data_IF_885599908109
#
_entry.id   IF_885599908109
#
_cell.length_a   1.000
_cell.length_b   1.000
_cell.length_c   1.000
_cell.angle_alpha   90.00
_cell.angle_beta   90.00
_cell.angle_gamma   90.00
#
_symmetry.space_group_name_H-M   'P 1'
#
loop_
_entity.id
_entity.type
_entity.pdbx_description
1 polymer ?
#
# COMPACT_ATOMS: atom_id res chain seq x y z
N UNK A 1 16.27 -6.87 -17.82
CA UNK A 1 15.88 -5.51 -18.61
C UNK A 1 14.90 -5.01 -18.42
N UNK A 2 14.16 -3.75 -17.79
CA UNK A 2 13.23 -3.35 -17.68
C UNK A 2 12.17 -3.01 -18.83
N UNK A 3 11.10 -3.62 -18.92
CA UNK A 3 10.73 -3.12 -20.38
C UNK A 3 10.00 -1.89 -20.21
N UNK A 4 10.34 -1.12 -21.35
CA UNK A 4 10.28 0.40 -21.88
C UNK A 4 8.59 -0.05 -21.89
N UNK A 5 7.69 0.93 -20.96
CA UNK A 5 6.46 1.20 -20.76
C UNK A 5 5.72 2.25 -22.51
N UNK A 6 5.10 1.28 -23.08
CA UNK A 6 4.56 2.65 -24.16
C UNK A 6 3.54 3.49 -23.65
N UNK A 7 2.63 4.23 -24.37
CA UNK A 7 1.33 5.35 -24.50
C UNK A 7 0.43 4.88 -23.95
N UNK A 8 0.08 3.41 -25.18
CA UNK A 8 -1.20 2.24 -24.98
C UNK A 8 -1.24 1.67 -23.56
N UNK A 9 0.30 0.99 -23.16
CA UNK A 9 0.43 0.63 -22.02
C UNK A 9 -0.28 1.67 -20.56
N UNK A 10 0.48 2.67 -20.51
CA UNK A 10 0.28 4.06 -19.27
C UNK A 10 -1.60 3.80 -19.46
N UNK A 11 -1.98 4.07 -20.72
CA UNK A 11 -3.72 4.40 -20.75
C UNK A 11 -4.46 3.08 -20.42
N UNK A 12 -3.38 1.61 -20.41
CA UNK A 12 -4.30 0.46 -19.61
C UNK A 12 -4.53 0.20 -18.49
N UNK A 13 -3.00 0.87 -17.91
CA UNK A 13 -2.65 1.11 -16.87
C UNK A 13 -4.05 1.84 -15.86
N UNK A 14 -4.00 3.45 -16.28
CA UNK A 14 -4.79 4.00 -15.93
C UNK A 14 -6.22 3.57 -15.72
N UNK A 15 -6.63 3.32 -16.98
CA UNK A 15 -8.18 2.81 -16.78
C UNK A 15 -8.63 1.28 -15.37
N UNK A 16 -7.47 0.75 -15.54
CA UNK A 16 -7.45 -0.78 -14.70
C UNK A 16 -7.45 0.13 -12.91
N UNK A 17 -6.61 1.66 -12.85
CA UNK A 17 -6.45 2.01 -11.34
C UNK A 17 -7.59 2.75 -11.59
N UNK A 18 -8.59 3.18 -12.28
CA UNK A 18 -9.60 3.63 -12.49
C UNK A 18 -10.74 2.77 -11.96
N UNK A 19 -10.51 2.02 -12.43
CA UNK A 19 -11.79 0.68 -12.27
C UNK A 19 -11.41 -0.87 -12.55
N UNK A 20 -10.71 -1.36 -11.80
CA UNK A 20 -9.71 -2.82 -11.53
C UNK A 20 -10.97 -3.37 -12.31
N UNK A 21 -12.46 -3.95 -12.11
CA UNK A 21 -13.36 -4.75 -13.03
C UNK A 21 -13.67 -4.26 -14.50
N UNK A 22 -12.97 -3.75 -14.86
CA UNK A 22 -13.32 -2.70 -16.61
C UNK A 22 -13.20 -3.79 -17.42
N UNK A 23 -13.89 -4.29 -18.47
CA UNK A 23 -13.85 -5.68 -19.26
C UNK A 23 -12.55 -5.13 -20.47
N UNK A 24 -11.92 -6.22 -20.22
CA UNK A 24 -11.25 -5.87 -21.86
C UNK A 24 -11.54 -5.60 -23.10
N UNK A 25 -12.95 -5.89 -23.44
CA UNK A 25 -13.51 -5.32 -24.44
C UNK A 25 -13.57 -3.82 -24.28
N UNK A 26 -14.08 -3.29 -23.00
CA UNK A 26 -14.04 -1.85 -23.00
C UNK A 26 -12.49 -1.19 -22.88
N UNK A 27 -11.66 -2.06 -22.45
CA UNK A 27 -10.14 -1.11 -22.70
C UNK A 27 -9.95 -1.35 -24.34
N UNK A 28 -10.52 -2.61 -24.77
CA UNK A 28 -9.89 -2.81 -26.36
C UNK A 28 -10.86 -1.55 -26.94
N UNK A 29 -11.70 -0.95 -26.83
CA UNK A 29 -12.38 0.58 -27.64
C UNK A 29 -11.40 1.28 -27.44
N UNK A 30 -11.63 1.89 -25.81
CA UNK A 30 -10.35 2.62 -25.58
C UNK A 30 -9.46 2.63 -26.01
N UNK A 31 -8.60 1.91 -26.57
CA UNK A 31 -7.03 2.42 -27.00
C UNK A 31 -6.96 1.42 -28.27
N UNK A 32 -8.37 1.55 -29.05
CA UNK A 32 -8.32 1.17 -30.21
C UNK A 32 -7.20 -0.01 -30.98
N UNK A 33 -7.64 -1.29 -30.20
CA UNK A 33 -7.37 -2.46 -30.24
C UNK A 33 -8.23 -3.66 -29.89
N UNK A 34 -7.74 -4.69 -30.61
CA UNK A 34 -8.26 -5.83 -29.93
C UNK A 34 -8.40 -6.59 -28.55
N UNK A 35 -9.46 -7.22 -28.39
CA UNK A 35 -9.34 -8.11 -26.90
C UNK A 35 -8.08 -8.58 -27.09
N UNK A 36 -7.90 -9.50 -27.99
CA UNK A 36 -6.43 -10.25 -27.39
C UNK A 36 -5.46 -9.61 -27.80
N UNK A 37 -5.38 -8.44 -28.01
CA UNK A 37 -3.83 -7.43 -28.01
C UNK A 37 -3.71 -6.75 -26.75
N UNK A 38 -4.96 -6.28 -25.90
CA UNK A 38 -4.96 -6.04 -24.45
C UNK A 38 -4.96 -7.41 -23.67
N UNK A 39 -5.61 -8.78 -23.70
CA UNK A 39 -5.13 -9.34 -23.03
C UNK A 39 -3.66 -9.63 -22.56
N UNK A 40 -2.66 -9.74 -24.11
CA UNK A 40 -1.52 -9.85 -23.99
C UNK A 40 -0.83 -9.02 -23.50
N UNK A 41 -1.04 -7.82 -23.96
CA UNK A 41 -0.62 -6.30 -22.65
C UNK A 41 -0.53 -6.76 -21.65
N UNK A 42 -1.45 -6.77 -20.80
CA UNK A 42 -2.24 -6.73 -19.41
C UNK A 42 -1.28 -8.01 -18.82
N UNK A 43 -1.48 -9.64 -19.44
CA UNK A 43 0.00 -10.54 -18.96
C UNK A 43 1.21 -9.89 -18.82
N UNK A 44 1.36 -9.24 -20.21
CA UNK A 44 2.75 -8.55 -19.90
C UNK A 44 3.20 -7.74 -18.82
N UNK A 45 2.40 -6.96 -18.60
CA UNK A 45 2.56 -6.29 -17.64
C UNK A 45 2.73 -6.48 -16.13
N UNK A 46 1.34 -7.93 -16.18
CA UNK A 46 1.77 -8.71 -14.76
C UNK A 46 3.07 -9.29 -14.66
N UNK A 47 3.36 -10.21 -15.80
CA UNK A 47 4.67 -10.68 -15.80
C UNK A 47 5.96 -10.06 -15.65
N UNK A 48 5.64 -9.13 -15.76
CA UNK A 48 6.96 -8.03 -15.64
C UNK A 48 6.73 -6.95 -14.24
N UNK A 49 5.68 -7.28 -13.48
CA UNK A 49 5.65 -7.46 -12.49
C UNK A 49 5.14 -5.36 -11.97
N UNK A 50 5.09 -4.63 -13.34
CA UNK A 50 4.01 -3.70 -13.39
C UNK A 50 3.09 -3.55 -13.03
N UNK A 51 1.93 -4.53 -12.75
CA UNK A 51 0.90 -5.09 -12.37
C UNK A 51 1.18 -5.17 -11.24
N UNK A 52 1.22 -5.15 -10.47
CA UNK A 52 1.49 -6.28 -9.17
C UNK A 52 0.52 -7.18 -8.45
N UNK A 53 -1.19 -6.45 -8.64
CA UNK A 53 -2.18 -7.38 -7.73
C UNK A 53 -3.66 -6.11 -8.34
N UNK A 54 -4.31 -6.91 -8.04
CA UNK A 54 -5.86 -6.28 -8.14
C UNK A 54 -6.22 -6.13 -6.83
N UNK A 55 -6.80 -5.30 -6.05
CA UNK A 55 -7.32 -4.99 -5.04
C UNK A 55 -8.63 -4.18 -4.90
N UNK A 56 -9.08 -3.75 -3.99
CA UNK A 56 -10.42 -3.06 -3.60
C UNK A 56 -9.91 -1.76 -2.66
N UNK A 57 -10.24 -1.37 -2.82
CA UNK A 57 -9.41 0.13 -1.43
C UNK A 57 -10.97 0.02 -0.81
N UNK A 58 -11.15 -0.23 0.32
CA UNK A 58 -12.14 -0.34 1.58
C UNK A 58 -12.27 1.07 2.41
N UNK A 59 -13.35 1.36 2.76
CA UNK A 59 -13.30 2.09 3.66
C UNK A 59 -13.02 1.46 5.12
N UNK A 60 -12.15 1.75 6.05
CA UNK A 60 -11.74 0.86 7.30
C UNK A 60 -12.49 1.23 8.21
N UNK A 61 -13.21 2.48 8.44
CA UNK A 61 -14.02 3.15 9.47
C UNK A 61 -15.36 1.98 8.79
N UNK A 62 -15.89 2.01 7.92
CA UNK A 62 -17.27 0.73 7.97
C UNK A 62 -16.70 -0.64 7.62
N UNK A 63 -15.29 -1.11 8.07
CA UNK A 63 -14.96 -2.75 8.83
C UNK A 63 -14.69 -2.38 10.18
N UNK A 64 -15.02 -1.86 10.99
CA UNK A 64 -15.28 -1.27 12.53
C UNK A 64 -13.66 -0.71 12.70
N UNK A 65 -12.96 -0.61 11.59
CA UNK A 65 -11.97 0.48 12.59
C UNK A 65 -11.46 1.99 12.54
N UNK A 66 -12.12 2.30 13.65
CA UNK A 66 -12.39 3.84 13.39
C UNK A 66 -10.80 4.47 13.98
N UNK A 67 -9.90 4.15 14.14
CA UNK A 67 -8.53 4.77 14.21
C UNK A 67 -7.37 4.43 13.17
N UNK A 68 -6.84 5.15 12.14
CA UNK A 68 -5.48 4.83 11.71
C UNK A 68 -4.66 5.69 12.15
N UNK A 69 -4.00 5.30 11.58
CA UNK A 69 -2.06 5.75 12.33
C UNK A 69 -1.31 5.41 11.42
N UNK A 70 -0.84 6.76 11.03
CA UNK A 70 0.73 6.50 10.32
C UNK A 70 1.73 6.71 11.24
N UNK A 71 1.95 5.77 11.40
CA UNK A 71 3.22 6.10 12.76
C UNK A 71 4.82 5.57 11.80
N UNK A 72 5.35 6.70 12.10
CA UNK A 72 7.09 6.72 12.16
C UNK A 72 8.14 6.08 13.18
N UNK A 73 8.67 5.00 12.83
CA UNK A 73 9.35 4.48 13.84
C UNK A 73 10.82 4.77 13.42
N UNK A 74 11.92 5.19 14.53
CA UNK A 74 12.76 5.43 15.08
C UNK A 74 13.57 4.44 15.29
N UNK A 75 14.29 3.70 14.71
CA UNK A 75 15.24 2.06 15.50
C UNK A 75 16.83 2.37 15.39
N UNK A 76 17.37 1.52 15.84
CA UNK A 76 18.79 1.25 15.60
C UNK A 76 19.09 0.67 15.08
N UNK A 77 20.17 0.93 14.47
CA UNK A 77 20.79 0.76 12.73
C UNK A 77 21.07 -0.24 12.41
N UNK A 78 21.34 -1.49 13.28
CA UNK A 78 21.48 -2.62 13.65
C UNK A 78 20.66 -3.40 13.72
N UNK A 79 19.45 -2.86 14.18
CA UNK A 79 18.27 -3.72 14.35
C UNK A 79 16.94 -3.68 13.39
N UNK A 80 17.19 -2.57 12.52
CA UNK A 80 16.43 -2.10 11.30
C UNK A 80 15.44 -3.19 10.70
N UNK A 81 16.54 -4.25 10.71
CA UNK A 81 15.94 -5.50 9.30
C UNK A 81 14.90 -6.15 9.97
N UNK A 82 15.78 -6.71 12.10
CA UNK A 82 14.62 -7.41 12.68
C UNK A 82 13.49 -6.86 13.34
N UNK A 83 13.32 -5.55 13.21
CA UNK A 83 12.12 -4.87 13.75
C UNK A 83 11.31 -4.47 12.28
N UNK A 84 11.70 -4.28 11.10
CA UNK A 84 10.80 -4.30 10.06
C UNK A 84 10.03 -5.74 10.07
N UNK A 85 11.01 -6.73 10.26
CA UNK A 85 10.26 -8.24 9.93
C UNK A 85 8.94 -8.80 11.01
N UNK A 86 9.65 -8.20 12.30
CA UNK A 86 8.43 -8.68 13.30
C UNK A 86 7.15 -7.55 13.11
N UNK A 87 7.60 -6.45 12.85
CA UNK A 87 6.06 -5.40 12.48
C UNK A 87 5.58 -5.97 11.10
N UNK A 88 6.23 -6.25 9.98
CA UNK A 88 5.48 -6.95 9.22
C UNK A 88 4.48 -8.58 9.11
N UNK A 89 4.84 -8.82 10.07
CA UNK A 89 3.96 -10.27 10.45
C UNK A 89 2.31 -9.98 12.02
N UNK A 90 2.84 -8.09 11.93
CA UNK A 90 1.85 -7.82 12.60
C UNK A 90 0.13 -7.67 12.20
N UNK A 91 -0.86 -8.44 12.44
CA UNK A 91 -2.22 -8.39 11.48
C UNK A 91 -2.49 -6.71 11.36
N UNK A 92 -2.33 -5.72 13.01
CA UNK A 92 -2.61 -4.40 12.60
C UNK A 92 -2.08 -3.44 11.43
N UNK A 93 -0.92 -4.40 11.49
CA UNK A 93 0.08 -3.61 9.98
C UNK A 93 -0.17 -3.65 8.73
N UNK A 94 -1.17 -2.76 7.89
CA UNK A 94 -1.69 -2.74 6.98
C UNK A 94 -0.48 -2.20 5.73
N UNK A 95 0.43 -1.68 6.44
CA UNK A 95 1.32 -1.03 5.23
C UNK A 95 2.53 -1.05 5.81
N UNK A 96 3.56 -1.41 5.32
CA UNK A 96 5.14 -1.09 6.04
C UNK A 96 6.25 -1.12 5.23
N UNK A 97 7.08 0.23 5.46
CA UNK A 97 7.93 0.64 4.38
C UNK A 97 9.28 1.06 5.02
N UNK A 98 10.49 0.73 4.54
CA UNK A 98 11.48 1.24 4.80
C UNK A 98 11.29 2.35 4.61
N UNK A 99 12.35 3.85 5.04
CA UNK A 99 12.43 4.86 4.47
C UNK A 99 13.51 5.76 4.88
N UNK A 100 13.54 7.34 4.04
CA UNK A 100 15.04 8.04 4.47
C UNK A 100 14.42 9.49 4.74
N UNK A 101 14.98 9.94 5.82
CA UNK A 101 14.62 11.06 6.29
C UNK A 101 14.25 10.93 7.82
N UNK A 102 13.47 11.32 8.34
CA UNK A 102 13.04 11.63 9.86
C UNK A 102 13.08 10.50 10.72
N UNK A 103 12.36 9.59 10.09
CA UNK A 103 11.98 7.78 10.32
C UNK A 103 12.47 6.85 9.30
N UNK A 104 12.58 5.79 10.00
CA UNK A 104 13.74 4.63 9.84
C UNK A 104 12.48 3.88 8.47
N UNK A 105 11.51 3.65 9.72
CA UNK A 105 10.31 2.49 9.34
C UNK A 105 8.63 3.71 9.05
N UNK A 106 8.34 3.63 8.01
CA UNK A 106 7.01 4.21 8.25
C UNK A 106 5.70 2.93 8.38
N UNK A 107 5.09 2.61 8.93
CA UNK A 107 3.80 1.98 9.15
C UNK A 107 2.28 2.63 9.65
N UNK A 108 1.48 1.57 8.55
CA UNK A 108 -0.17 2.17 8.36
C UNK A 108 -0.62 1.20 9.41
N UNK A 109 -1.34 1.72 10.40
CA UNK A 109 -2.00 1.53 11.47
C UNK A 109 -3.23 0.97 11.58
N UNK A 110 -4.36 -0.21 11.51
CA UNK A 110 -5.31 0.19 11.70
C UNK A 110 -6.15 -0.26 13.28
N UNK A 111 -7.01 0.41 14.06
CA UNK A 111 -7.17 -0.51 15.17
C UNK A 111 -9.06 0.18 15.47
N UNK A 112 -9.40 -0.39 16.15
CA UNK A 112 -10.70 -0.45 16.28
C UNK A 112 -11.47 0.45 17.31
N UNK A 113 -10.55 0.85 17.81
CA UNK A 113 -10.59 1.85 19.44
C UNK A 113 -9.28 2.83 19.54
N UNK A 114 -9.45 3.84 20.35
CA UNK A 114 -8.46 4.55 20.66
C UNK A 114 -7.55 4.05 21.82
N UNK A 115 -8.16 3.01 22.58
CA UNK A 115 -7.00 2.04 23.73
C UNK A 115 -6.56 0.95 22.75
N UNK A 116 -7.19 0.47 22.02
CA UNK A 116 -6.48 -0.70 21.26
C UNK A 116 -5.66 0.02 20.07
N UNK A 117 -5.21 1.25 19.34
CA UNK A 117 -3.98 2.20 18.95
C UNK A 117 -3.27 2.16 20.34
N UNK A 118 -3.66 2.56 21.55
CA UNK A 118 -2.63 3.37 22.38
C UNK A 118 -2.03 1.62 22.77
N UNK A 119 -2.78 0.17 23.08
CA UNK A 119 -1.59 -0.64 23.29
C UNK A 119 -0.87 -1.63 22.51
N UNK A 120 -1.48 -0.80 21.38
CA UNK A 120 -0.39 -1.25 19.82
C UNK A 120 0.53 -0.64 19.73
N UNK A 121 0.36 1.15 19.71
CA UNK A 121 1.69 1.78 19.95
C UNK A 121 2.81 1.59 21.40
N UNK A 122 2.10 1.15 22.39
CA UNK A 122 3.10 0.34 23.66
C UNK A 122 3.68 -0.84 23.12
N UNK A 123 2.56 -1.75 22.10
CA UNK A 123 3.59 -2.97 21.90
C UNK A 123 4.61 -2.88 21.43
N UNK A 124 4.42 -1.52 20.14
CA UNK A 124 5.60 -1.12 19.17
C UNK A 124 6.58 -0.41 19.96
N UNK A 125 6.69 -0.16 20.91
CA UNK A 125 7.67 0.67 21.56
C UNK A 125 8.51 0.09 22.52
N UNK A 126 7.72 -1.48 22.51
CA UNK A 126 8.23 -2.65 23.80
C UNK A 126 9.20 -3.83 22.64
N UNK A 127 9.83 -3.34 21.23
CA UNK A 127 9.78 -3.98 20.02
C UNK A 127 11.35 -4.03 20.59
N UNK A 128 12.18 -4.93 20.52
CA UNK A 128 13.96 -4.37 20.75
C UNK A 128 14.30 -3.76 19.35
N UNK A 129 15.02 -2.58 19.68
CA UNK A 129 16.06 -2.36 18.93
C UNK A 129 15.13 -0.62 18.30
N UNK A 130 13.40 -0.88 18.69
CA UNK A 130 12.80 0.57 18.43
C UNK A 130 13.35 1.57 19.11
N UNK A 131 13.48 2.75 18.85
CA UNK A 131 13.93 3.82 19.65
C UNK A 131 12.61 4.39 20.54
N UNK A 132 12.34 5.08 19.71
CA UNK A 132 11.08 5.84 19.27
C UNK A 132 9.96 5.91 18.28
N UNK A 133 8.55 6.25 18.93
CA UNK A 133 7.62 5.76 17.75
C UNK A 133 7.03 7.36 17.49
N UNK A 134 6.43 7.56 16.24
CA UNK A 134 5.77 9.07 16.44
C UNK A 134 3.80 8.95 15.40
N UNK A 135 3.54 8.50 16.12
CA UNK A 135 2.25 8.15 15.67
C UNK A 135 1.14 9.66 14.97
N UNK A 136 0.98 9.68 14.09
CA UNK A 136 -0.01 10.46 12.95
C UNK A 136 -1.33 10.13 12.81
N UNK A 137 -2.23 10.31 14.03
CA UNK A 137 -3.53 10.03 13.36
C UNK A 137 -4.87 10.42 12.82
N UNK A 138 -4.97 9.47 11.64
CA UNK A 138 -5.43 10.18 10.48
C UNK A 138 -7.14 10.83 11.13
N UNK A 139 -7.54 12.30 10.71
CA UNK A 139 -8.49 12.30 10.66
C UNK A 139 -9.73 12.87 9.89
N UNK A 140 -9.36 12.83 8.56
CA UNK A 140 -9.83 12.76 7.51
C UNK A 140 -8.51 12.32 5.73
N UNK A 141 -9.64 11.80 4.69
CA UNK A 141 -8.98 11.74 3.65
C UNK A 141 -9.55 12.98 3.29
N UNK A 142 -8.82 13.62 2.38
CA UNK A 142 -9.44 14.23 1.39
C UNK A 142 -9.02 13.87 -0.26
N UNK A 143 -8.41 13.06 -0.16
CA UNK A 143 -7.52 12.22 -1.78
C UNK A 143 -7.33 11.17 -0.93
N UNK A 144 -7.83 10.27 -2.12
CA UNK A 144 -7.39 8.42 -1.82
C UNK A 144 -7.31 8.05 -3.33
N UNK A 145 -5.77 8.55 -3.92
CA UNK A 145 -5.85 7.75 -4.98
C UNK A 145 -4.68 6.81 -4.84
N UNK A 146 -5.09 5.22 -5.20
CA UNK A 146 -4.05 4.36 -5.10
C UNK A 146 -2.62 4.86 -5.60
N UNK A 147 -1.35 5.13 -4.66
CA UNK A 147 0.19 5.12 -4.34
C UNK A 147 0.32 4.01 -4.49
N UNK A 148 1.87 3.68 -4.76
CA UNK A 148 2.70 2.30 -4.09
C UNK A 148 1.66 0.69 -4.81
#
# INVERSE_FOLDING_TARGET
MSRRIDDVDRKIISLLMSNARITYREIAKSVNLSDVAVIKRIRKLESSGVIRKYTAIVNPRALGYSMISFTGINVKPERLFDVAKTLKDKEYVKYLALTTGDHDILAVIWASSGEELERIHNEMRSIEGVVEIYPVILSEVLKDEAYT
#
